data_IF_281703890754
#
_entry.id   IF_281703890754
#
_cell.length_a   1.000
_cell.length_b   1.000
_cell.length_c   1.000
_cell.angle_alpha   90.00
_cell.angle_beta   90.00
_cell.angle_gamma   90.00
#
_symmetry.space_group_name_H-M   'P 1'
#
loop_
_entity.id
_entity.type
_entity.pdbx_description
1 polymer ?
#
# COMPACT_ATOMS: atom_id res chain seq x y z
N UNK A 1 -7.82 -6.77 15.31
CA UNK A 1 -6.52 -5.83 14.99
C UNK A 1 -5.99 -5.63 14.21
N UNK A 2 -4.77 -5.09 13.89
CA UNK A 2 -4.10 -4.94 13.00
C UNK A 2 -2.97 -5.65 12.87
N UNK A 3 -2.14 -6.36 11.95
CA UNK A 3 -1.27 -7.45 12.20
C UNK A 3 -0.33 -7.00 10.67
N UNK A 4 0.73 -6.84 11.22
CA UNK A 4 2.34 -6.57 10.12
C UNK A 4 3.36 -7.48 10.30
N UNK A 5 3.28 -7.89 9.29
CA UNK A 5 4.50 -9.53 9.18
C UNK A 5 5.39 -9.01 8.10
N UNK A 6 6.61 -9.34 8.42
CA UNK A 6 7.78 -8.99 7.20
C UNK A 6 8.99 -9.88 7.53
N UNK A 7 9.09 -10.77 6.43
CA UNK A 7 10.43 -11.91 6.75
C UNK A 7 10.93 -11.81 5.01
N UNK A 8 12.22 -13.04 4.88
CA UNK A 8 12.21 -13.73 3.85
C UNK A 8 11.32 -14.33 2.81
N UNK A 9 11.12 -14.34 2.06
CA UNK A 9 9.66 -15.02 1.50
C UNK A 9 9.81 -16.52 1.08
N UNK A 10 9.02 -17.45 1.59
CA UNK A 10 9.12 -18.59 1.27
C UNK A 10 7.50 -19.37 0.76
N UNK A 11 7.21 -20.58 0.45
CA UNK A 11 6.18 -21.14 0.86
C UNK A 11 5.98 -22.02 2.22
N UNK A 12 4.50 -21.40 2.67
CA UNK A 12 4.15 -21.78 3.24
C UNK A 12 3.45 -20.67 5.23
N UNK A 13 4.01 -19.34 4.26
CA UNK A 13 4.31 -17.63 5.51
C UNK A 13 3.00 -17.81 5.44
N UNK A 14 2.23 -17.39 4.75
CA UNK A 14 0.52 -17.20 4.96
C UNK A 14 -0.31 -18.56 5.63
N UNK A 15 -0.18 -19.44 5.20
CA UNK A 15 -0.50 -20.54 6.22
C UNK A 15 0.16 -20.50 7.63
N UNK A 16 1.15 -20.37 7.95
CA UNK A 16 2.28 -20.58 9.34
C UNK A 16 1.12 -19.01 10.05
N UNK A 17 1.22 -17.90 9.68
CA UNK A 17 0.34 -16.54 9.90
C UNK A 17 -0.87 -16.46 10.07
N UNK A 18 -1.67 -17.85 9.15
CA UNK A 18 -3.47 -17.36 8.99
C UNK A 18 -3.82 -18.39 9.94
N UNK A 19 -2.68 -19.62 10.14
CA UNK A 19 -2.80 -20.90 11.19
C UNK A 19 -2.74 -20.00 12.56
N UNK A 20 -1.45 -19.20 13.24
CA UNK A 20 -1.46 -19.06 14.11
C UNK A 20 -2.96 -17.96 14.62
N UNK A 21 -3.58 -17.01 13.89
CA UNK A 21 -4.54 -16.34 14.27
C UNK A 21 -5.78 -17.58 14.17
N UNK A 22 -6.25 -18.44 13.34
CA UNK A 22 -7.02 -19.60 13.77
C UNK A 22 -7.26 -20.06 14.65
N UNK A 23 -5.80 -20.50 15.72
CA UNK A 23 -5.21 -21.38 16.72
C UNK A 23 -6.00 -20.47 17.79
N UNK A 24 -5.77 -19.14 17.57
CA UNK A 24 -6.43 -18.17 18.62
C UNK A 24 -7.98 -17.92 18.12
N UNK A 25 -8.72 -18.44 18.15
CA UNK A 25 -10.23 -18.47 17.39
C UNK A 25 -10.46 -17.25 16.57
N UNK A 26 -9.21 -16.52 16.00
CA UNK A 26 -9.29 -15.13 14.88
C UNK A 26 -9.77 -15.54 14.02
N UNK A 27 -10.59 -14.42 13.61
CA UNK A 27 -11.21 -14.19 12.11
C UNK A 27 -10.14 -13.61 11.24
N UNK A 28 -10.06 -13.32 9.91
CA UNK A 28 -9.33 -12.78 8.89
C UNK A 28 -10.82 -11.90 8.51
N UNK A 29 -10.46 -10.79 8.28
CA UNK A 29 -11.49 -9.72 7.79
C UNK A 29 -10.64 -9.10 6.56
N UNK A 30 -9.61 -9.30 6.11
CA UNK A 30 -8.51 -8.47 5.39
C UNK A 30 -7.36 -9.18 5.18
N UNK A 31 -6.93 -9.09 4.21
CA UNK A 31 -5.62 -9.38 3.94
C UNK A 31 -4.81 -9.00 2.85
N UNK A 32 -3.71 -8.16 2.66
CA UNK A 32 -3.21 -7.70 1.55
C UNK A 32 -1.13 -7.85 1.71
N UNK A 33 -0.75 -8.63 0.91
CA UNK A 33 0.53 -9.03 0.59
C UNK A 33 1.41 -8.49 -0.51
N UNK A 34 2.95 -8.18 -0.35
CA UNK A 34 3.52 -8.01 -1.45
C UNK A 34 5.21 -8.39 -0.93
N UNK A 35 5.97 -8.98 -2.18
CA UNK A 35 6.86 -9.68 -2.25
C UNK A 35 8.01 -8.96 -3.26
N UNK A 36 8.47 -8.23 -2.37
CA UNK A 36 10.18 -7.44 -2.77
C UNK A 36 11.19 -7.69 -2.81
N UNK A 37 11.84 -7.78 -4.01
CA UNK A 37 13.31 -8.62 -3.87
C UNK A 37 14.06 -9.81 -2.93
N UNK A 38 12.63 -10.42 -2.68
CA UNK A 38 12.76 -12.19 -2.05
C UNK A 38 12.38 -11.62 -0.35
N UNK A 39 12.17 -10.71 -0.32
CA UNK A 39 11.32 -10.43 1.26
C UNK A 39 9.77 -10.07 0.86
N UNK A 40 9.33 -10.80 2.19
CA UNK A 40 7.89 -10.80 1.84
C UNK A 40 7.40 -9.86 2.67
N UNK A 41 6.47 -8.67 2.53
CA UNK A 41 5.71 -8.04 3.39
C UNK A 41 3.93 -8.20 3.49
N UNK A 42 3.65 -8.27 4.44
CA UNK A 42 1.93 -8.83 4.69
C UNK A 42 1.37 -7.73 5.65
N UNK A 43 0.16 -7.59 5.56
CA UNK A 43 -0.86 -6.74 6.48
C UNK A 43 -1.79 -7.03 6.07
N UNK A 44 -2.58 -7.98 7.62
CA UNK A 44 -3.82 -8.54 7.72
C UNK A 44 -4.38 -7.63 8.60
N UNK A 45 -6.21 -7.59 9.32
CA UNK A 45 -6.57 -7.64 9.80
C UNK A 45 -7.61 -8.40 10.27
N UNK A 46 -7.82 -8.83 11.34
CA UNK A 46 -8.20 -10.00 12.09
C UNK A 46 -9.17 -9.37 13.26
N UNK A 47 -10.21 -10.16 13.67
CA UNK A 47 -11.11 -10.13 14.74
C UNK A 47 -10.88 -11.45 16.13
N UNK A 48 -10.67 -10.87 17.21
CA UNK A 48 -10.36 -11.77 18.06
C UNK A 48 -11.34 -11.72 19.35
N UNK A 49 -11.71 -12.39 20.40
CA UNK A 49 -12.00 -12.29 21.33
C UNK A 49 -11.53 -11.33 22.23
N UNK A 50 -12.38 -10.86 23.19
CA UNK A 50 -12.03 -9.70 24.26
C UNK A 50 -11.25 -9.91 24.62
N UNK A 51 -10.32 -11.04 25.14
CA UNK A 51 -9.77 -11.90 26.14
C UNK A 51 -7.75 -11.74 25.45
N UNK A 52 -8.24 -12.27 23.26
CA UNK A 52 -7.36 -12.13 23.24
C UNK A 52 -6.15 -10.63 23.12
N UNK A 53 -5.00 -10.57 24.20
CA UNK A 53 -4.22 -9.53 23.48
C UNK A 53 -3.27 -9.30 21.99
N UNK A 54 -3.02 -8.33 22.16
CA UNK A 54 -1.67 -8.21 20.73
C UNK A 54 -0.67 -8.66 21.51
N UNK A 55 0.10 -8.86 22.39
CA UNK A 55 0.98 -9.77 23.26
C UNK A 55 0.84 -11.37 22.78
N UNK A 56 -0.63 -11.14 23.22
CA UNK A 56 -1.19 -13.24 22.72
C UNK A 56 -0.72 -13.58 21.35
N UNK A 57 -1.40 -12.66 20.30
CA UNK A 57 -0.71 -13.04 18.69
C UNK A 57 0.55 -12.97 18.77
N UNK A 58 1.02 -11.98 19.65
CA UNK A 58 2.91 -11.88 18.78
C UNK A 58 3.58 -12.88 19.17
N UNK A 59 3.14 -13.50 20.77
CA UNK A 59 4.02 -14.64 21.24
C UNK A 59 3.29 -16.23 20.60
N UNK A 60 1.83 -16.05 19.34
CA UNK A 60 1.86 -16.91 19.38
C UNK A 60 2.45 -16.91 17.48
N UNK A 61 2.39 -15.99 16.72
CA UNK A 61 3.26 -15.75 15.63
C UNK A 61 4.36 -16.43 16.01
N UNK A 62 5.19 -15.65 16.85
CA UNK A 62 6.79 -15.95 17.64
C UNK A 62 6.94 -17.76 17.41
N UNK A 63 5.67 -18.14 17.83
CA UNK A 63 6.18 -19.93 17.54
C UNK A 63 5.74 -20.87 16.34
N UNK A 64 5.60 -20.29 15.63
CA UNK A 64 5.45 -21.01 14.32
C UNK A 64 6.51 -22.07 14.07
N UNK A 65 6.70 -23.18 13.80
CA UNK A 65 7.65 -24.37 13.81
C UNK A 65 8.18 -24.18 12.32
N UNK A 66 8.53 -23.08 11.52
CA UNK A 66 9.43 -22.58 10.81
C UNK A 66 10.80 -22.13 11.58
N UNK A 67 11.20 -22.33 10.83
CA UNK A 67 13.44 -21.80 11.18
C UNK A 67 13.59 -20.57 11.01
N UNK A 68 12.47 -20.21 9.68
CA UNK A 68 12.61 -18.36 9.24
C UNK A 68 11.47 -17.95 10.51
N UNK A 69 12.13 -16.90 11.33
CA UNK A 69 11.74 -16.35 11.92
C UNK A 69 10.87 -14.90 10.96
N UNK A 70 9.74 -14.50 11.47
CA UNK A 70 9.21 -13.12 10.52
C UNK A 70 9.22 -12.01 11.87
N UNK A 71 9.40 -10.89 11.64
CA UNK A 71 9.06 -9.83 12.37
C UNK A 71 7.55 -9.22 12.60
N UNK A 72 6.70 -9.57 13.28
CA UNK A 72 5.42 -9.11 13.65
C UNK A 72 4.81 -8.15 14.75
N UNK A 73 4.19 -7.05 14.14
CA UNK A 73 3.42 -5.79 15.00
C UNK A 73 2.31 -6.42 14.87
N UNK A 74 1.51 -6.17 15.91
CA UNK A 74 0.45 -5.93 16.03
C UNK A 74 -0.12 -4.99 16.97
N UNK A 75 -1.27 -4.24 16.60
CA UNK A 75 -1.75 -2.95 17.27
C UNK A 75 -3.19 -3.21 17.23
N UNK A 76 -4.17 -3.08 18.27
CA UNK A 76 -5.65 -2.57 18.27
C UNK A 76 -6.24 -1.94 17.40
N UNK A 77 -7.55 -1.89 16.55
CA UNK A 77 -7.83 -0.97 15.72
C UNK A 77 -8.45 0.18 16.91
N UNK A 78 -8.34 1.88 16.83
CA UNK A 78 -9.79 2.45 16.97
C UNK A 78 -10.56 2.95 16.46
N UNK A 79 -10.52 2.24 15.33
CA UNK A 79 -12.12 2.72 14.24
C UNK A 79 -11.92 0.63 14.19
N UNK A 80 -13.46 0.88 13.79
CA UNK A 80 -14.05 -0.79 13.33
C UNK A 80 -13.78 -0.82 12.04
N UNK A 81 -13.29 -2.00 10.98
CA UNK A 81 -13.27 -1.86 9.85
C UNK A 81 -14.41 -1.90 8.95
N UNK A 82 -15.30 -1.97 9.63
CA UNK A 82 -16.91 -1.32 8.89
C UNK A 82 -16.59 -0.08 8.23
N UNK A 83 -16.14 0.86 9.66
CA UNK A 83 -16.10 2.24 8.97
C UNK A 83 -15.13 2.63 8.22
N UNK A 84 -13.94 1.98 7.83
CA UNK A 84 -12.69 2.45 7.50
C UNK A 84 -13.12 1.52 5.96
N UNK A 85 -13.85 0.29 5.62
CA UNK A 85 -14.14 0.40 4.18
C UNK A 85 -15.08 1.08 3.66
N UNK A 86 -15.94 1.79 4.74
CA UNK A 86 -17.26 2.36 4.00
C UNK A 86 -16.87 4.00 3.42
N UNK A 87 -15.18 4.64 4.05
CA UNK A 87 -14.40 5.63 4.14
C UNK A 87 -14.06 5.43 2.43
N UNK A 88 -14.61 4.95 1.04
CA UNK A 88 -13.75 5.04 -0.31
C UNK A 88 -13.32 6.38 -0.16
N UNK A 89 -11.94 6.87 -1.04
CA UNK A 89 -12.37 8.19 -1.70
C UNK A 89 -12.83 8.50 -2.92
N UNK A 90 -14.19 9.18 -3.12
CA UNK A 90 -14.46 9.77 -4.05
C UNK A 90 -14.11 9.91 -5.28
N UNK A 91 -12.47 10.62 -5.31
CA UNK A 91 -11.86 11.11 -6.74
C UNK A 91 -10.88 10.42 -7.05
N UNK A 92 -10.79 9.27 -7.15
CA UNK A 92 -8.91 8.99 -7.50
C UNK A 92 -8.36 9.03 -8.91
N UNK A 93 -7.41 9.22 -8.54
CA UNK A 93 -6.56 9.22 -10.05
C UNK A 93 -5.12 8.71 -9.28
N UNK A 94 -4.87 8.28 -11.36
CA UNK A 94 -3.45 7.60 -11.04
C UNK A 94 -2.71 8.81 -11.82
N UNK A 95 -1.17 8.69 -11.07
CA UNK A 95 -0.26 9.73 -11.42
C UNK A 95 0.61 8.57 -11.71
N UNK A 96 0.99 8.62 -13.14
CA UNK A 96 2.38 7.98 -13.84
C UNK A 96 3.37 8.89 -13.77
N UNK A 97 4.78 8.73 -13.58
CA UNK A 97 5.56 9.80 -13.34
C UNK A 97 6.67 8.83 -14.04
N UNK A 98 7.65 9.37 -14.96
CA UNK A 98 8.71 8.81 -15.45
C UNK A 98 10.09 9.56 -16.02
N UNK A 99 10.95 9.21 -15.82
CA UNK A 99 12.05 9.81 -16.06
C UNK A 99 13.75 9.06 -16.30
N UNK A 100 14.99 9.98 -16.18
CA UNK A 100 16.06 9.51 -15.89
C UNK A 100 16.31 9.16 -14.36
N UNK A 101 16.76 7.96 -13.58
CA UNK A 101 16.74 8.26 -12.29
C UNK A 101 17.58 9.22 -11.79
N UNK A 102 17.15 9.45 -10.62
CA UNK A 102 17.57 10.27 -9.27
C UNK A 102 17.32 10.39 -8.44
N UNK A 103 18.34 10.54 -7.43
CA UNK A 103 17.69 10.67 -5.62
C UNK A 103 16.87 12.02 -5.58
N UNK A 104 15.71 11.47 -4.68
CA UNK A 104 14.90 11.90 -4.64
C UNK A 104 13.77 11.96 -5.00
N UNK A 105 13.41 11.69 -6.10
CA UNK A 105 12.55 11.51 -7.34
C UNK A 105 11.29 11.22 -6.23
N UNK A 106 10.94 10.04 -5.59
CA UNK A 106 9.85 9.73 -4.19
C UNK A 106 9.92 10.96 -3.46
N UNK A 107 10.77 11.40 -2.93
CA UNK A 107 10.39 11.99 -2.21
C UNK A 107 9.83 13.58 -2.60
N UNK A 108 10.25 13.97 -3.51
CA UNK A 108 9.69 15.67 -4.38
C UNK A 108 8.68 15.28 -4.96
N UNK A 109 7.96 14.00 -5.37
CA UNK A 109 6.74 13.84 -5.59
C UNK A 109 5.41 13.89 -4.50
N UNK A 110 6.16 12.84 -3.46
CA UNK A 110 5.47 12.90 -2.33
C UNK A 110 5.29 14.30 -1.20
N UNK A 111 6.31 15.50 -1.86
CA UNK A 111 6.65 16.70 -0.91
C UNK A 111 5.34 17.34 -1.75
N UNK A 112 5.26 17.33 -3.08
CA UNK A 112 4.18 17.89 -3.96
C UNK A 112 2.52 17.51 -3.68
N UNK A 113 2.53 16.47 -3.63
CA UNK A 113 1.45 15.80 -2.73
C UNK A 113 1.13 16.17 -1.62
N UNK A 114 2.10 16.05 -0.44
CA UNK A 114 1.60 17.18 0.95
C UNK A 114 1.32 18.27 0.94
N UNK A 115 2.28 18.96 0.25
CA UNK A 115 1.90 20.31 0.54
C UNK A 115 0.41 21.10 -0.65
N UNK A 116 -0.58 19.76 -0.90
CA UNK A 116 -1.80 20.07 -1.53
C UNK A 116 -2.61 19.43 -1.05
N UNK A 117 -2.55 18.51 0.37
CA UNK A 117 -3.24 18.23 1.02
C UNK A 117 -3.72 16.44 0.44
N UNK A 118 -3.01 16.04 -1.01
CA UNK A 118 -3.26 14.87 -1.46
C UNK A 118 -2.83 13.99 -1.04
N UNK A 119 -3.45 13.09 -0.40
CA UNK A 119 -3.47 11.59 0.19
C UNK A 119 -2.69 10.40 -0.84
N UNK A 120 -1.05 10.25 -0.54
CA UNK A 120 -1.35 9.03 -1.33
C UNK A 120 -1.19 8.01 -0.70
N UNK A 121 -2.69 7.20 -1.71
CA UNK A 121 -3.18 5.80 -1.43
C UNK A 121 -2.20 4.17 -1.43
N UNK A 122 -1.88 4.05 -2.43
CA UNK A 122 -0.68 3.26 -3.13
C UNK A 122 0.41 3.94 -3.88
N UNK A 123 1.31 3.30 -3.81
CA UNK A 123 2.93 4.16 -4.52
C UNK A 123 3.91 2.65 -5.30
N UNK A 124 3.72 2.47 -6.38
CA UNK A 124 4.45 1.33 -6.97
C UNK A 124 5.71 2.32 -7.86
N UNK A 125 6.80 1.22 -7.91
CA UNK A 125 8.26 2.26 -8.54
C UNK A 125 8.80 0.52 -9.36
N UNK A 126 9.01 0.86 -9.97
CA UNK A 126 10.20 0.24 -11.18
C UNK A 126 11.24 0.94 -11.36
N UNK A 127 12.44 0.13 -11.56
CA UNK A 127 13.96 0.87 -12.22
C UNK A 127 14.18 -0.38 -12.97
N UNK A 128 14.32 -0.16 -14.78
CA UNK A 128 14.59 -0.71 -16.01
C UNK A 128 15.43 0.51 -16.60
N UNK A 129 16.36 -0.04 -16.95
CA UNK A 129 17.74 0.55 -18.09
C UNK A 129 17.95 1.83 -17.54
N UNK A 130 18.19 2.42 -16.51
CA UNK A 130 18.33 3.29 -15.71
C UNK A 130 17.02 5.03 -16.00
N UNK A 131 16.07 4.24 -16.52
CA UNK A 131 14.72 4.63 -15.99
C UNK A 131 13.77 4.47 -15.29
N UNK A 132 13.13 5.36 -14.74
CA UNK A 132 12.30 5.20 -13.11
C UNK A 132 11.06 5.41 -13.46
N UNK A 133 10.11 4.51 -13.22
CA UNK A 133 9.03 4.28 -13.37
C UNK A 133 8.15 5.05 -12.02
N UNK A 134 7.43 5.90 -11.77
CA UNK A 134 6.21 5.41 -10.36
C UNK A 134 4.94 5.42 -10.90
N UNK A 135 4.42 4.88 -10.42
CA UNK A 135 2.79 4.66 -10.52
C UNK A 135 2.10 5.20 -9.02
N UNK A 136 1.28 6.40 -8.55
CA UNK A 136 0.77 6.43 -7.39
C UNK A 136 -1.10 6.65 -7.93
N UNK A 137 -1.84 6.04 -6.95
CA UNK A 137 -2.93 6.31 -6.27
C UNK A 137 -3.61 7.35 -5.61
N UNK A 138 -3.53 8.36 -6.58
CA UNK A 138 -4.01 9.50 -5.36
C UNK A 138 -5.15 9.75 -4.94
N UNK A 139 -5.72 10.27 -3.71
CA UNK A 139 -7.18 10.57 -3.06
C UNK A 139 -7.24 12.09 -3.87
N UNK A 140 -7.82 12.59 -4.33
CA UNK A 140 -8.01 14.12 -4.53
C UNK A 140 -9.57 14.46 -4.72
N UNK A 141 -10.48 14.02 -3.34
CA UNK A 141 -11.75 14.18 -3.10
C UNK A 141 -11.92 15.90 -2.54
N UNK A 142 -11.02 16.08 -2.06
CA UNK A 142 -10.72 17.06 -1.04
C UNK A 142 -10.56 18.53 -2.00
N UNK A 143 -9.84 18.16 -3.09
CA UNK A 143 -9.47 19.22 -4.59
C UNK A 143 -10.42 19.82 -5.08
N UNK A 144 -10.76 21.09 -4.95
CA UNK A 144 -11.47 21.84 -6.07
C UNK A 144 -11.24 22.19 -7.33
N UNK A 145 -9.96 21.79 -7.72
CA UNK A 145 -9.78 22.86 -9.13
C UNK A 145 -8.38 21.57 -10.06
N UNK A 146 -8.95 19.94 -10.37
CA UNK A 146 -7.84 19.44 -11.15
C UNK A 146 -7.61 20.50 -11.92
N UNK A 147 -7.83 21.20 -12.50
CA UNK A 147 -6.78 22.23 -13.87
C UNK A 147 -5.55 22.47 -12.93
N UNK A 148 -5.75 22.87 -11.60
CA UNK A 148 -4.34 24.06 -11.17
C UNK A 148 -3.44 22.83 -10.40
N UNK A 149 -4.38 21.57 -9.89
CA UNK A 149 -2.86 20.04 -9.51
C UNK A 149 -2.52 20.19 -11.06
N UNK A 150 -3.02 19.99 -12.45
CA UNK A 150 -2.19 19.65 -13.31
C UNK A 150 -1.18 20.83 -13.92
N UNK A 151 -1.52 21.77 -13.88
CA UNK A 151 -0.56 22.89 -14.12
C UNK A 151 0.76 23.44 -12.93
N UNK A 152 0.38 23.12 -11.86
CA UNK A 152 1.36 22.79 -11.17
C UNK A 152 1.98 21.72 -11.03
N UNK A 153 1.41 19.97 -11.18
CA UNK A 153 2.19 19.20 -11.57
C UNK A 153 3.08 19.25 -12.86
N UNK A 154 2.74 19.74 -13.74
CA UNK A 154 3.31 19.87 -14.97
C UNK A 154 4.55 20.93 -14.87
N UNK A 155 4.64 22.09 -13.91
CA UNK A 155 5.97 22.92 -13.48
C UNK A 155 6.62 22.19 -12.46
N UNK A 156 6.11 21.38 -11.92
CA UNK A 156 7.11 20.02 -10.99
C UNK A 156 7.92 19.20 -12.15
N UNK A 157 6.83 18.59 -12.84
CA UNK A 157 7.56 17.62 -13.41
C UNK A 157 9.06 17.70 -14.41
N UNK A 158 8.67 19.01 -14.80
CA UNK A 158 9.36 20.26 -15.91
C UNK A 158 11.14 20.50 -15.22
N UNK A 159 10.62 21.02 -13.76
CA UNK A 159 11.98 21.06 -13.20
C UNK A 159 12.51 19.68 -12.50
N UNK A 160 12.03 18.89 -12.35
CA UNK A 160 12.61 17.29 -11.85
C UNK A 160 12.94 16.53 -12.88
N UNK A 161 12.36 17.20 -14.19
CA UNK A 161 12.88 16.40 -15.45
C UNK A 161 11.98 15.33 -15.62
N UNK A 162 10.82 15.05 -15.16
CA UNK A 162 9.88 13.65 -15.25
C UNK A 162 8.81 13.99 -16.60
N UNK A 163 8.40 13.04 -17.42
CA UNK A 163 7.40 12.86 -17.41
C UNK A 163 6.39 12.52 -16.77
N UNK A 164 5.09 13.39 -16.87
CA UNK A 164 3.67 12.80 -15.85
C UNK A 164 2.77 12.89 -16.75
N UNK A 165 1.63 11.80 -16.28
CA UNK A 165 0.66 12.24 -17.09
C UNK A 165 -0.79 11.93 -15.72
N UNK A 166 -1.51 12.43 -15.89
CA UNK A 166 -2.80 12.49 -14.39
C UNK A 166 -4.06 12.17 -15.10
N UNK A 167 -4.41 10.27 -14.90
CA UNK A 167 -5.70 10.18 -15.41
C UNK A 167 -6.62 9.69 -13.95
N UNK A 168 -7.65 10.33 -14.47
CA UNK A 168 -9.12 9.72 -13.28
C UNK A 168 -9.19 7.67 -13.62
N UNK A 169 -8.84 7.24 -12.23
CA UNK A 169 -9.11 6.30 -12.13
C UNK A 169 -9.24 5.24 -12.91
N UNK A 170 -11.23 5.26 -13.19
CA UNK A 170 -11.57 4.37 -14.24
C UNK A 170 -11.09 4.64 -15.38
N UNK A 171 -10.51 5.42 -16.04
CA UNK A 171 -10.00 6.06 -17.83
C UNK A 171 -8.74 5.07 -17.03
N UNK A 172 -7.99 4.90 -16.26
CA UNK A 172 -6.83 4.45 -15.89
C UNK A 172 -7.17 2.80 -16.42
N UNK A 173 -8.04 2.27 -15.92
CA UNK A 173 -8.54 0.75 -15.55
C UNK A 173 -9.08 0.58 -16.62
N UNK A 174 -9.97 1.50 -17.10
CA UNK A 174 -10.38 0.47 -19.15
C UNK A 174 -9.10 1.04 -19.82
N UNK A 175 -8.18 1.42 -19.78
CA UNK A 175 -6.74 1.66 -20.94
C UNK A 175 -5.99 0.88 -20.18
N UNK A 176 -5.93 0.00 -19.08
CA UNK A 176 -4.94 -0.79 -18.68
C UNK A 176 -4.94 -2.33 -18.40
N UNK A 177 -6.28 -1.92 -18.30
CA UNK A 177 -7.36 -3.85 -17.64
C UNK A 177 -6.79 -4.47 -18.73
N UNK A 178 -5.99 -5.78 -19.02
CA UNK A 178 -6.04 -6.42 -20.11
C UNK A 178 -7.01 -7.18 -19.39
N UNK A 179 -8.36 -7.28 -20.03
CA UNK A 179 -8.89 -8.49 -19.72
C UNK A 179 -8.99 -9.08 -19.96
N UNK A 180 -8.07 -10.46 -18.72
CA UNK A 180 -8.13 -11.79 -18.97
C UNK A 180 -9.50 -12.79 -18.84
N UNK A 181 -9.59 -13.15 -20.14
CA UNK A 181 -10.57 -13.83 -20.95
C UNK A 181 -10.04 -14.95 -20.46
#
# INVERSE_FOLDING_TARGET
>A
MIISVMSKDRPGIIADVTGAIYELNGDLADLNQTVLCGYLTMILIATFDSSVTPEDVIAKLSHTKSDIKFDAIVKRMDTPIEILKAQVPEKTYILTAHGKNKKGLVFGISSFCYQRGINILDLTTTLADNKYTMILQLDLSHITSIKNVREDLAAFAKEAGLAVVLQHNDIFRVTNEVTMK
#
